data_IF_208164226429
#
_entry.id   IF_208164226429
#
_cell.length_a   1.000
_cell.length_b   1.000
_cell.length_c   1.000
_cell.angle_alpha   90.00
_cell.angle_beta   90.00
_cell.angle_gamma   90.00
#
_symmetry.space_group_name_H-M   'P 1'
#
loop_
_entity.id
_entity.type
_entity.pdbx_description
1 polymer ?
#
# COMPACT_ATOMS: atom_id res chain seq x y z
N UNK A 1 10.23 0.99 2.96
CA UNK A 1 9.57 0.87 2.07
C UNK A 1 9.09 1.82 1.19
N UNK A 2 9.87 3.06 0.71
CA UNK A 2 9.27 4.26 0.32
C UNK A 2 8.80 3.82 -1.00
N UNK A 3 8.21 4.84 -2.10
CA UNK A 3 7.64 5.08 -3.43
C UNK A 3 6.75 3.73 -4.10
N UNK A 4 6.03 4.27 -3.41
CA UNK A 4 4.91 4.20 -4.74
C UNK A 4 4.66 5.41 -5.35
N UNK A 5 4.99 5.85 -6.50
CA UNK A 5 5.29 7.34 -7.35
C UNK A 5 3.63 7.33 -7.65
N UNK A 6 3.07 8.38 -7.52
CA UNK A 6 1.60 8.59 -8.03
C UNK A 6 1.60 9.59 -9.00
N UNK A 7 0.82 9.69 -9.76
CA UNK A 7 0.40 10.76 -10.72
C UNK A 7 -1.24 10.81 -11.10
N UNK A 8 -1.78 12.39 -11.54
CA UNK A 8 -2.70 12.31 -11.94
C UNK A 8 -2.79 13.06 -13.36
N UNK A 9 -3.70 12.51 -14.51
CA UNK A 9 -4.03 12.74 -16.02
C UNK A 9 -5.60 13.07 -15.79
N UNK A 10 -5.80 14.04 -17.14
CA UNK A 10 -7.89 14.25 -17.26
C UNK A 10 -7.82 13.02 -18.52
N UNK A 11 -9.20 12.98 -18.86
CA UNK A 11 -9.22 12.30 -19.44
C UNK A 11 -10.78 13.36 -20.44
N UNK A 12 -10.42 13.05 -22.09
CA UNK A 12 -11.42 14.16 -23.16
C UNK A 12 -12.75 13.12 -22.65
N UNK A 13 -13.30 14.48 -22.69
CA UNK A 13 -14.48 14.75 -22.57
C UNK A 13 -15.75 13.63 -23.45
N UNK A 14 -15.60 12.97 -24.15
CA UNK A 14 -16.60 12.09 -25.11
C UNK A 14 -16.60 10.76 -24.60
N UNK A 15 -16.29 9.89 -23.19
CA UNK A 15 -16.82 9.09 -23.39
C UNK A 15 -18.28 8.37 -22.48
N UNK A 16 -18.68 7.33 -23.45
CA UNK A 16 -20.20 7.14 -22.61
C UNK A 16 -20.36 6.61 -21.42
N UNK A 17 -19.36 6.04 -20.99
CA UNK A 17 -18.86 5.43 -19.15
C UNK A 17 -18.76 6.83 -18.74
N UNK A 18 -19.36 6.85 -17.86
CA UNK A 18 -18.83 7.87 -16.39
C UNK A 18 -17.87 7.45 -15.87
N UNK A 19 -16.96 8.73 -15.53
CA UNK A 19 -15.50 9.26 -15.13
C UNK A 19 -15.82 8.34 -13.98
N UNK A 20 -14.57 7.74 -13.46
CA UNK A 20 -14.28 6.84 -12.07
C UNK A 20 -14.69 5.32 -11.95
N UNK A 21 -15.29 4.81 -13.07
CA UNK A 21 -15.54 3.50 -12.99
C UNK A 21 -14.35 2.17 -13.88
N UNK A 22 -13.60 3.10 -13.85
CA UNK A 22 -11.93 1.89 -14.22
C UNK A 22 -10.62 2.34 -13.22
N UNK A 23 -10.22 1.15 -13.31
CA UNK A 23 -9.21 0.56 -12.88
C UNK A 23 -8.44 -0.66 -13.83
N UNK A 24 -7.23 -0.03 -13.31
CA UNK A 24 -6.49 -1.68 -14.72
C UNK A 24 -4.63 -1.48 -13.88
N UNK A 25 -4.19 -2.64 -14.18
CA UNK A 25 -3.25 -3.23 -12.93
C UNK A 25 -2.19 -3.70 -14.70
N UNK A 26 -1.11 -3.27 -14.67
CA UNK A 26 -0.55 -3.73 -15.80
C UNK A 26 0.81 -4.54 -15.08
N UNK A 27 0.69 -5.72 -15.30
CA UNK A 27 2.08 -6.76 -14.45
C UNK A 27 3.23 -6.79 -15.96
N UNK A 28 3.89 -7.00 -15.44
CA UNK A 28 5.11 -7.29 -16.13
C UNK A 28 6.62 -8.35 -14.92
N UNK A 29 7.40 -8.80 -15.64
CA UNK A 29 8.51 -9.68 -15.21
C UNK A 29 8.73 -9.17 -13.89
N UNK A 30 8.76 -7.97 -13.53
CA UNK A 30 9.72 -7.39 -12.79
C UNK A 30 8.39 -6.57 -11.82
N UNK A 31 7.40 -6.84 -11.62
CA UNK A 31 6.48 -5.85 -10.96
C UNK A 31 5.07 -5.46 -11.84
N UNK A 32 4.56 -4.13 -11.05
CA UNK A 32 3.29 -3.78 -11.61
C UNK A 32 3.04 -2.77 -11.71
N UNK A 33 2.58 -2.10 -12.31
CA UNK A 33 1.96 -0.47 -12.19
C UNK A 33 0.30 -0.57 -11.85
N UNK A 34 -0.42 0.33 -11.41
CA UNK A 34 -2.05 0.44 -11.35
C UNK A 34 -2.33 1.61 -11.81
N UNK A 35 -3.45 1.72 -12.01
CA UNK A 35 -4.39 2.95 -12.63
C UNK A 35 -5.57 2.92 -12.13
N UNK A 36 -6.14 4.34 -11.52
CA UNK A 36 -7.94 3.98 -11.32
C UNK A 36 -7.83 5.40 -11.37
N UNK A 37 -9.40 5.75 -12.35
CA UNK A 37 -9.96 7.02 -12.54
C UNK A 37 -11.21 7.60 -11.30
N UNK A 38 -10.81 8.42 -11.11
CA UNK A 38 -11.49 9.44 -10.47
C UNK A 38 -12.81 10.27 -11.24
N UNK A 39 -13.63 10.36 -10.09
CA UNK A 39 -14.78 10.81 -10.16
C UNK A 39 -15.26 11.93 -10.81
N UNK A 40 -13.95 12.77 -10.88
CA UNK A 40 -14.07 14.21 -11.57
C UNK A 40 -12.87 13.92 -12.82
N UNK A 41 -12.62 12.60 -13.26
CA UNK A 41 -11.80 12.65 -14.46
C UNK A 41 -10.37 12.58 -14.18
N UNK A 42 -10.07 12.61 -13.02
CA UNK A 42 -8.61 12.72 -12.99
C UNK A 42 -7.91 10.93 -12.87
N UNK A 43 -6.95 10.96 -13.67
CA UNK A 43 -6.23 9.78 -13.59
C UNK A 43 -4.65 9.33 -12.49
N UNK A 44 -5.50 8.44 -11.31
CA UNK A 44 -4.35 8.07 -10.18
C UNK A 44 -3.62 6.97 -10.99
N UNK A 45 -2.27 7.09 -11.35
CA UNK A 45 -1.50 6.24 -11.53
C UNK A 45 -0.13 5.85 -10.73
N UNK A 46 0.01 4.68 -10.32
CA UNK A 46 0.76 4.64 -9.23
C UNK A 46 1.93 2.76 -9.76
N UNK A 47 2.88 2.93 -8.70
CA UNK A 47 3.91 1.97 -9.22
C UNK A 47 5.49 2.34 -9.41
N UNK A 48 6.13 1.76 -10.61
CA UNK A 48 6.90 2.08 -10.65
C UNK A 48 8.38 1.74 -10.02
N UNK A 49 8.05 1.02 -8.73
CA UNK A 49 9.26 0.68 -7.53
C UNK A 49 10.32 0.21 -8.66
N UNK A 50 10.30 -1.16 -8.64
CA UNK A 50 11.55 -2.54 -9.91
C UNK A 50 11.69 -1.42 -11.16
N UNK A 51 11.85 -0.01 -11.18
CA UNK A 51 12.24 0.85 -11.98
C UNK A 51 13.12 1.88 -11.38
N UNK A 52 12.89 1.77 -10.29
CA UNK A 52 14.22 2.51 -9.76
C UNK A 52 15.58 1.46 -9.54
N UNK A 53 16.58 2.25 -9.16
CA UNK A 53 17.95 1.49 -9.44
C UNK A 53 18.17 0.13 -8.64
N UNK A 54 18.39 -0.97 -9.15
CA UNK A 54 18.58 -2.16 -8.68
C UNK A 54 17.50 -2.74 -8.13
N UNK A 55 16.65 -2.66 -8.75
CA UNK A 55 14.99 -3.06 -9.04
C UNK A 55 13.96 -2.56 -7.87
N UNK A 56 14.63 -1.39 -7.08
CA UNK A 56 13.65 -0.66 -6.14
C UNK A 56 14.42 -0.91 -5.10
N UNK A 57 15.84 -1.64 -4.82
CA UNK A 57 16.70 -1.96 -3.14
C UNK A 57 16.92 -0.75 -3.16
N UNK A 58 17.22 0.46 -3.35
CA UNK A 58 17.65 1.38 -3.05
C UNK A 58 16.37 2.51 -2.64
N UNK A 59 15.44 1.61 -2.42
CA UNK A 59 13.76 2.70 -2.06
C UNK A 59 13.71 1.67 -0.61
N UNK A 60 14.31 0.58 -0.61
CA UNK A 60 14.28 -0.45 0.81
C UNK A 60 15.01 0.22 2.25
N UNK A 61 14.24 0.55 3.07
CA UNK A 61 15.00 1.15 4.62
C UNK A 61 14.87 2.85 4.66
N UNK A 62 14.62 3.05 2.93
CA UNK A 62 14.77 4.82 3.34
C UNK A 62 13.33 4.91 4.10
N UNK A 63 13.26 5.70 4.94
CA UNK A 63 12.33 6.49 6.27
C UNK A 63 11.78 7.70 5.95
N UNK A 64 12.20 8.40 4.48
CA UNK A 64 11.84 9.79 4.55
C UNK A 64 11.47 9.84 3.42
N UNK A 65 10.12 10.54 2.80
CA UNK A 65 9.30 10.63 1.60
C UNK A 65 9.25 12.21 0.94
N UNK A 66 10.21 12.97 1.49
CA UNK A 66 10.41 14.29 0.84
C UNK A 66 11.14 14.69 -0.24
N UNK A 67 11.46 13.11 -0.83
CA UNK A 67 12.08 12.85 -2.18
C UNK A 67 11.39 11.67 -3.22
N UNK A 68 11.90 11.77 -4.49
CA UNK A 68 11.37 10.46 -5.00
C UNK A 68 12.73 10.20 -5.82
N UNK A 69 12.73 8.74 -6.53
CA UNK A 69 13.89 8.46 -7.01
C UNK A 69 13.50 9.18 -9.02
N UNK A 70 14.37 9.48 -9.11
CA UNK A 70 13.70 10.11 -10.87
C UNK A 70 13.55 9.01 -11.82
N UNK A 71 14.10 8.02 -11.55
CA UNK A 71 13.65 6.86 -12.46
C UNK A 71 12.26 6.20 -12.31
N UNK A 72 12.35 5.80 -11.36
CA UNK A 72 10.51 5.84 -11.40
C UNK A 72 9.49 6.55 -11.20
N UNK A 73 10.09 8.00 -11.27
CA UNK A 73 9.11 9.04 -12.04
C UNK A 73 9.36 9.09 -13.37
N UNK A 74 9.72 8.97 -13.84
CA UNK A 74 10.24 9.18 -15.12
C UNK A 74 9.27 7.94 -16.27
N UNK A 75 9.53 7.04 -15.45
CA UNK A 75 8.61 5.65 -16.15
C UNK A 75 7.15 5.99 -15.86
N UNK A 76 6.65 6.41 -15.01
CA UNK A 76 5.40 6.57 -14.15
C UNK A 76 4.59 7.92 -15.06
N UNK A 77 5.26 8.57 -15.30
CA UNK A 77 5.59 9.70 -16.44
C UNK A 77 4.93 9.63 -17.63
N UNK A 78 5.98 8.66 -18.60
CA UNK A 78 5.85 8.25 -20.02
C UNK A 78 5.07 6.72 -20.27
N UNK A 79 4.86 5.68 -18.53
CA UNK A 79 3.64 5.45 -18.94
C UNK A 79 2.50 5.37 -19.84
N UNK A 80 1.36 6.09 -19.29
CA UNK A 80 0.16 6.42 -20.20
C UNK A 80 0.29 6.82 -21.56
N UNK A 81 1.60 7.60 -22.12
CA UNK A 81 1.62 7.76 -23.19
C UNK A 81 2.00 6.25 -24.24
N UNK A 82 2.63 5.42 -23.80
CA UNK A 82 2.84 4.00 -24.20
C UNK A 82 1.41 3.20 -24.04
N UNK A 83 1.16 3.26 -22.53
CA UNK A 83 -0.04 2.53 -22.77
C UNK A 83 -1.16 2.53 -23.14
N UNK A 84 -1.44 3.85 -23.19
CA UNK A 84 -2.92 4.31 -24.57
C UNK A 84 -2.64 5.30 -25.54
N UNK A 85 -1.26 4.97 -26.24
CA UNK A 85 -0.99 5.58 -27.71
C UNK A 85 -2.00 4.99 -28.76
N UNK A 86 -3.06 6.36 -28.89
CA UNK A 86 -3.74 6.52 -29.80
C UNK A 86 -2.85 7.23 -30.95
N UNK A 87 -2.95 6.52 -32.19
CA UNK A 87 -2.21 6.91 -33.37
C UNK A 87 -2.96 7.81 -33.97
N UNK A 88 -4.60 7.70 -33.98
CA UNK A 88 -5.50 8.76 -34.60
C UNK A 88 -5.27 10.21 -33.56
N UNK A 89 -5.26 10.36 -31.99
CA UNK A 89 -5.10 11.19 -31.44
C UNK A 89 -3.57 11.49 -30.66
N UNK A 90 -2.63 11.51 -31.72
CA UNK A 90 -1.59 12.15 -30.85
C UNK A 90 -1.23 13.35 -30.30
N UNK A 91 -0.62 13.13 -28.91
CA UNK A 91 -0.64 14.50 -28.01
C UNK A 91 0.19 15.31 -28.57
N UNK A 92 -0.56 16.65 -28.69
CA UNK A 92 0.55 18.03 -29.02
C UNK A 92 1.51 17.86 -28.11
N UNK A 93 2.85 17.67 -27.97
CA UNK A 93 3.59 17.70 -26.60
C UNK A 93 4.18 19.00 -26.48
N UNK A 94 3.71 20.45 -27.55
CA UNK A 94 4.22 21.54 -27.35
C UNK A 94 2.93 22.62 -27.37
N UNK A 95 1.78 21.93 -26.73
CA UNK A 95 0.42 22.98 -26.56
C UNK A 95 0.44 22.89 -25.12
N UNK A 96 1.25 23.91 -24.31
CA UNK A 96 0.90 24.15 -22.81
C UNK A 96 -0.09 24.29 -22.47
N UNK A 97 -1.55 23.97 -22.79
CA UNK A 97 -2.69 23.35 -22.85
C UNK A 97 -3.37 22.26 -22.50
N UNK A 98 -2.90 21.33 -23.23
CA UNK A 98 -3.40 20.18 -23.46
C UNK A 98 -4.12 19.20 -22.48
N UNK A 99 -4.81 18.65 -22.04
CA UNK A 99 -5.74 18.31 -21.25
C UNK A 99 -4.94 16.96 -20.30
N UNK A 100 -4.15 16.92 -20.84
CA UNK A 100 -3.22 15.19 -20.17
C UNK A 100 -1.63 15.49 -19.57
N UNK A 101 -1.78 17.02 -19.06
CA UNK A 101 -1.05 17.37 -18.12
C UNK A 101 -0.80 16.40 -16.86
N UNK A 102 0.17 16.28 -16.65
CA UNK A 102 0.95 15.37 -14.92
C UNK A 102 0.12 17.00 -14.03
N UNK A 103 -0.83 16.85 -12.96
CA UNK A 103 -0.61 17.89 -12.36
C UNK A 103 0.01 17.67 -11.33
N UNK A 104 0.39 15.90 -10.42
CA UNK A 104 1.38 16.56 -9.56
C UNK A 104 1.81 15.17 -8.93
N UNK A 105 3.10 14.89 -8.82
CA UNK A 105 3.91 13.61 -8.85
C UNK A 105 4.23 13.65 -6.91
N UNK A 106 4.44 12.94 -6.04
CA UNK A 106 4.95 12.63 -4.91
C UNK A 106 4.97 10.95 -4.84
N UNK A 107 5.74 10.84 -3.52
CA UNK A 107 5.77 9.57 -3.36
C UNK A 107 5.46 9.15 -1.67
N UNK A 108 5.57 8.23 -1.09
CA UNK A 108 5.21 7.77 0.23
C UNK A 108 5.88 6.79 1.07
N UNK A 109 5.83 6.30 2.12
CA UNK A 109 6.45 5.64 3.31
C UNK A 109 5.16 4.61 2.58
N UNK A 110 5.91 3.27 2.89
CA UNK A 110 4.79 1.80 2.72
C UNK A 110 5.74 1.10 4.02
N UNK A 111 4.75 0.30 4.97
CA UNK A 111 4.79 -0.68 6.09
C UNK A 111 4.96 -1.73 5.64
N UNK A 112 6.08 -2.53 5.43
CA UNK A 112 5.96 -4.37 4.44
C UNK A 112 5.95 -4.80 6.28
N UNK A 113 5.16 -6.31 5.89
CA UNK A 113 5.32 -6.88 7.10
C UNK A 113 6.33 -7.98 6.33
N UNK A 114 6.83 -8.69 7.13
CA UNK A 114 7.94 -10.28 7.02
C UNK A 114 7.10 -11.26 6.29
N UNK A 115 5.65 -11.25 6.24
CA UNK A 115 5.15 -12.48 5.43
C UNK A 115 3.98 -11.58 4.50
N UNK A 116 3.78 -10.38 3.68
CA UNK A 116 3.03 -9.37 2.87
C UNK A 116 1.59 -9.36 3.17
N UNK A 117 1.22 -9.81 4.76
CA UNK A 117 -0.15 -9.68 5.40
C UNK A 117 0.51 -8.32 6.62
N UNK A 118 -0.98 -7.92 6.74
CA UNK A 118 -1.00 -6.77 7.79
C UNK A 118 -0.66 -7.45 8.97
N UNK A 119 -0.20 -6.92 10.19
CA UNK A 119 -0.03 -7.84 11.72
C UNK A 119 -1.31 -6.81 12.45
N UNK A 120 -2.27 -7.85 13.19
CA UNK A 120 -3.01 -6.99 13.68
C UNK A 120 -3.43 -7.76 14.86
N UNK A 121 -3.26 -6.97 16.41
CA UNK A 121 -3.64 -7.56 17.48
C UNK A 121 -2.60 -7.13 18.72
N UNK A 122 -2.09 -8.24 19.33
CA UNK A 122 -1.39 -7.89 20.69
C UNK A 122 -0.47 -8.08 20.72
N UNK A 123 1.27 -7.18 20.52
CA UNK A 123 2.47 -7.77 20.32
C UNK A 123 2.97 -8.53 21.73
N UNK A 124 3.55 -10.21 21.89
CA UNK A 124 4.09 -10.45 22.46
C UNK A 124 5.18 -10.21 23.32
N UNK A 125 5.11 -10.22 24.58
CA UNK A 125 6.42 -8.96 25.14
C UNK A 125 7.88 -9.38 24.68
N UNK A 126 7.94 -10.80 24.24
CA UNK A 126 9.76 -11.26 23.55
C UNK A 126 9.85 -10.51 22.65
N UNK A 127 8.47 -10.07 21.59
CA UNK A 127 9.04 -9.02 20.50
C UNK A 127 9.32 -7.09 20.74
N UNK A 128 8.84 -6.76 22.38
CA UNK A 128 9.03 -5.17 22.51
C UNK A 128 10.03 -5.64 23.37
N UNK A 129 10.40 -6.28 24.13
CA UNK A 129 11.00 -6.00 25.58
C UNK A 129 10.82 -5.29 26.61
N UNK A 130 9.80 -5.16 26.64
CA UNK A 130 8.88 -4.31 27.43
C UNK A 130 7.74 -5.18 28.57
N UNK A 131 7.49 -4.89 30.01
CA UNK A 131 6.89 -5.84 30.94
C UNK A 131 5.79 -4.83 30.42
N UNK A 132 4.35 -5.82 30.51
CA UNK A 132 2.99 -4.84 30.37
C UNK A 132 2.82 -4.78 31.81
N UNK A 133 1.93 -3.12 32.15
CA UNK A 133 1.54 -2.49 33.23
C UNK A 133 0.97 -3.64 33.87
N UNK A 134 0.87 -3.30 35.57
CA UNK A 134 -0.10 -4.41 35.96
C UNK A 134 -1.52 -4.30 35.28
N UNK A 135 -2.46 -5.50 35.73
CA UNK A 135 -3.86 -5.65 35.35
C UNK A 135 -4.40 -4.47 36.28
N UNK A 136 -5.89 -4.17 35.23
CA UNK A 136 -6.90 -3.88 36.45
C UNK A 136 -7.69 -5.19 36.89
N UNK A 137 -7.66 -4.60 38.48
CA UNK A 137 -9.06 -5.29 39.27
C UNK A 137 -10.46 -5.83 38.21
N UNK A 138 -10.58 -4.31 37.80
CA UNK A 138 -11.87 -5.07 36.96
C UNK A 138 -12.19 -4.24 35.89
N UNK A 139 -11.92 -4.95 34.61
CA UNK A 139 -11.07 -4.72 33.60
C UNK A 139 -12.54 -4.38 32.44
N UNK A 140 -12.80 -3.03 32.22
CA UNK A 140 -13.59 -2.88 30.88
C UNK A 140 -13.21 -3.26 29.67
N UNK A 141 -11.59 -3.59 29.23
CA UNK A 141 -11.46 -3.75 28.36
C UNK A 141 -10.22 -4.47 28.07
N UNK A 142 -9.41 -4.77 27.16
CA UNK A 142 -8.27 -5.72 27.48
C UNK A 142 -7.09 -5.33 28.46
N UNK A 143 -5.99 -6.44 29.05
CA UNK A 143 -5.08 -5.98 29.90
C UNK A 143 -4.13 -4.89 29.35
N UNK A 144 -3.65 -3.93 29.86
CA UNK A 144 -2.78 -2.92 29.04
C UNK A 144 -1.38 -3.96 28.46
N UNK A 145 -1.51 -3.40 27.39
CA UNK A 145 0.01 -3.67 26.29
C UNK A 145 0.29 -3.13 25.43
N UNK A 146 1.09 -3.77 24.54
CA UNK A 146 0.99 -3.24 23.16
C UNK A 146 0.21 -3.84 22.09
N UNK A 147 0.09 -2.94 21.22
CA UNK A 147 -0.95 -3.25 20.15
C UNK A 147 -0.66 -3.32 18.66
N UNK A 148 -0.85 -3.87 17.65
CA UNK A 148 -0.30 -3.06 16.24
C UNK A 148 -1.43 -3.21 15.62
N UNK A 149 -1.64 -2.36 14.26
CA UNK A 149 -1.77 -2.88 13.21
C UNK A 149 -1.53 -1.81 12.14
N UNK A 150 -0.16 -2.98 11.64
CA UNK A 150 0.70 -2.06 10.38
C UNK A 150 0.78 -3.59 10.14
N UNK A 151 2.15 -2.96 8.52
CA UNK A 151 2.80 -3.86 7.82
C UNK A 151 1.37 -4.17 6.48
N UNK A 152 1.13 -3.48 6.36
CA UNK A 152 -0.02 -3.87 5.16
C UNK A 152 0.50 -4.02 3.88
N UNK A 153 1.57 -4.14 3.81
CA UNK A 153 2.35 -4.61 2.12
C UNK A 153 2.05 -3.79 1.26
N UNK A 154 1.49 -2.87 1.00
CA UNK A 154 0.74 -2.26 0.05
C UNK A 154 -0.75 -1.62 -0.34
N UNK A 155 -1.39 -3.04 0.67
CA UNK A 155 -2.85 -3.38 0.93
C UNK A 155 -3.48 -2.56 1.66
N UNK A 156 -2.81 -1.37 2.31
CA UNK A 156 -3.26 -0.68 3.35
C UNK A 156 -4.66 0.01 3.00
N UNK A 157 -5.01 0.48 2.17
CA UNK A 157 -6.04 1.33 1.63
C UNK A 157 -7.52 0.17 1.76
N UNK A 158 -7.18 -0.78 1.25
CA UNK A 158 -8.05 -1.81 1.29
C UNK A 158 -8.40 -2.36 2.62
N UNK A 159 -7.22 -2.66 3.58
CA UNK A 159 -7.19 -3.41 5.04
C UNK A 159 -7.61 -2.61 5.59
N UNK A 160 -7.09 -1.84 6.18
CA UNK A 160 -6.44 -0.83 6.96
C UNK A 160 -7.77 -0.72 8.07
N UNK A 161 -8.94 -0.36 7.43
CA UNK A 161 -10.63 0.23 8.04
C UNK A 161 -10.70 -1.08 8.63
N UNK A 162 -10.63 -2.10 8.17
CA UNK A 162 -11.83 -3.67 8.80
C UNK A 162 -10.64 -4.02 9.71
N UNK A 163 -8.83 -3.80 9.57
CA UNK A 163 -8.50 -4.22 10.79
C UNK A 163 -8.29 -3.56 11.98
N UNK A 164 -7.96 -1.89 11.56
CA UNK A 164 -8.41 -1.42 12.69
C UNK A 164 -9.64 -1.64 13.18
N UNK A 165 -11.00 -1.84 12.77
CA UNK A 165 -12.13 -2.58 13.71
C UNK A 165 -12.13 -3.56 14.27
N UNK A 166 -10.96 -5.02 13.45
CA UNK A 166 -10.76 -5.85 14.56
C UNK A 166 -9.81 -5.70 15.44
N UNK A 167 -8.64 -4.59 15.61
CA UNK A 167 -8.24 -4.20 16.50
C UNK A 167 -9.08 -4.13 18.00
N UNK A 168 -9.64 -2.46 17.47
CA UNK A 168 -10.53 -1.88 18.40
C UNK A 168 -11.72 -3.05 19.36
N UNK A 169 -12.20 -4.13 18.30
CA UNK A 169 -12.75 -4.90 19.32
C UNK A 169 -12.07 -6.15 19.96
N UNK A 170 -11.02 -6.55 19.61
CA UNK A 170 -10.04 -7.09 20.65
C UNK A 170 -9.60 -6.35 21.55
N UNK A 171 -9.57 -4.66 21.89
CA UNK A 171 -9.09 -4.24 22.76
C UNK A 171 -10.67 -3.95 23.46
N UNK A 172 -11.52 -3.05 22.97
CA UNK A 172 -13.05 -3.30 23.89
C UNK A 172 -13.53 -4.61 24.71
N UNK A 173 -13.63 -5.76 23.89
CA UNK A 173 -14.15 -6.75 24.02
C UNK A 173 -13.82 -8.07 24.34
N UNK A 174 -12.42 -8.22 25.01
CA UNK A 174 -11.42 -9.04 24.94
C UNK A 174 -12.44 -10.42 25.42
N UNK A 175 -13.66 -10.14 26.20
CA UNK A 175 -13.94 -12.16 26.26
C UNK A 175 -15.12 -12.45 25.60
N UNK A 176 -15.43 -11.45 24.22
CA UNK A 176 -16.39 -11.96 23.34
C UNK A 176 -15.25 -12.43 22.01
N UNK A 177 -15.98 -13.56 21.60
CA UNK A 177 -15.39 -13.96 20.50
C UNK A 177 -15.74 -13.37 18.71
N UNK A 178 -15.94 -11.86 19.10
CA UNK A 178 -16.55 -11.02 18.28
C UNK A 178 -16.06 -10.56 16.74
N UNK A 179 -14.33 -11.19 16.37
CA UNK A 179 -13.37 -11.13 15.51
C UNK A 179 -13.27 -12.51 14.67
N UNK A 180 -13.10 -13.37 15.47
CA UNK A 180 -12.82 -14.47 14.61
C UNK A 180 -13.79 -15.42 13.89
N UNK A 181 -14.84 -14.72 13.40
CA UNK A 181 -15.87 -14.98 12.57
C UNK A 181 -15.68 -14.33 11.18
N UNK A 182 -14.85 -13.55 11.48
CA UNK A 182 -14.85 -12.72 9.64
C UNK A 182 -13.35 -12.02 9.39
N UNK A 183 -12.80 -11.78 10.78
CA UNK A 183 -11.46 -11.54 10.45
C UNK A 183 -10.24 -12.65 10.07
N UNK A 184 -9.35 -12.80 9.03
CA UNK A 184 -8.44 -13.66 8.89
C UNK A 184 -7.89 -13.83 9.85
N UNK A 185 -7.53 -15.16 10.46
CA UNK A 185 -6.77 -15.60 11.84
C UNK A 185 -5.26 -15.23 11.37
N UNK A 186 -4.55 -15.65 10.16
CA UNK A 186 -3.61 -15.32 9.28
C UNK A 186 -2.69 -13.96 9.68
N UNK A 187 -3.69 -12.69 9.39
CA UNK A 187 -3.41 -11.54 10.03
C UNK A 187 -3.74 -11.40 11.60
N UNK A 188 -3.28 -11.77 12.40
CA UNK A 188 -3.65 -11.75 13.92
C UNK A 188 -2.39 -12.11 14.08
N UNK A 189 -1.48 -11.50 15.19
CA UNK A 189 -0.44 -11.53 15.83
C UNK A 189 -0.65 -12.75 16.33
N UNK A 190 0.04 -13.40 16.17
CA UNK A 190 0.19 -15.06 16.89
C UNK A 190 1.67 -15.50 17.49
N UNK A 191 1.91 -15.83 18.56
CA UNK A 191 3.93 -16.77 18.73
C UNK A 191 3.87 -17.31 17.47
N UNK A 192 3.15 -18.41 16.65
CA UNK A 192 3.60 -19.16 15.97
C UNK A 192 3.95 -18.30 14.92
N UNK A 193 3.20 -17.04 14.25
CA UNK A 193 3.11 -16.41 12.82
C UNK A 193 4.45 -15.68 13.11
N UNK A 194 4.76 -14.95 14.55
CA UNK A 194 6.06 -14.18 14.92
C UNK A 194 7.33 -15.08 14.93
N UNK A 195 6.97 -16.64 15.31
CA UNK A 195 8.32 -17.69 14.57
C UNK A 195 8.95 -17.64 13.04
N UNK A 196 7.72 -17.55 12.53
CA UNK A 196 7.73 -17.91 10.98
C UNK A 196 7.86 -16.78 10.28
N UNK A 197 8.39 -15.98 10.80
CA UNK A 197 8.26 -14.07 10.29
C UNK A 197 9.38 -14.14 10.05
N UNK A 198 10.03 -14.06 8.30
CA UNK A 198 11.08 -13.91 7.60
C UNK A 198 11.45 -13.09 6.87
N UNK A 199 11.39 -11.83 6.59
CA UNK A 199 11.73 -10.94 6.07
C UNK A 199 12.43 -11.31 4.77
N UNK A 200 13.20 -12.39 4.68
CA UNK A 200 14.25 -12.75 3.48
C UNK A 200 13.27 -13.27 2.34
N UNK A 201 12.15 -13.78 2.95
CA UNK A 201 10.93 -14.53 1.95
C UNK A 201 10.68 -13.14 0.84
N UNK A 202 10.19 -12.35 1.33
CA UNK A 202 10.17 -10.88 0.47
C UNK A 202 10.96 -10.87 -0.60
N UNK A 203 12.31 -10.76 -0.43
CA UNK A 203 13.59 -11.01 -1.00
C UNK A 203 13.60 -12.15 -2.41
N UNK A 204 13.07 -13.60 -1.97
CA UNK A 204 13.23 -14.31 -2.52
C UNK A 204 12.07 -14.22 -3.74
N UNK A 205 11.24 -13.78 -3.61
CA UNK A 205 9.87 -13.77 -4.38
C UNK A 205 9.88 -12.62 -5.74
N UNK A 206 11.25 -11.93 -5.00
CA UNK A 206 11.78 -10.53 -5.84
C UNK A 206 13.18 -11.24 -7.32
N UNK A 207 13.14 -12.36 -7.13
CA UNK A 207 14.57 -12.75 -7.33
C UNK A 207 14.38 -14.15 -8.70
N UNK A 208 13.30 -15.06 -8.52
CA UNK A 208 12.59 -16.16 -8.69
C UNK A 208 11.51 -16.19 -9.82
#
# INVERSE_FOLDING_TARGET
>A
MTAQSHRAFAQPLDSPIPPGGRSFSFLYSEGFDYLTQRLDGTIMLGGGFAQSPQQGMVEVGVSTDDSYDPTGAAHICGALSVLFKDAQHQVDVNDANYENRVKSIWSGSLGTSADALPWVGRLPVRLTGRNAPPANKHPKIASPGEWVSAGYSGEGMVNAALCAKALAMMILKPNEDNVSSWFPEQMRVTEDRCKKADPSILLQDLWD
#
